data_IF_461988668076
#
_entry.id   IF_461988668076
#
_cell.length_a   1.000
_cell.length_b   1.000
_cell.length_c   1.000
_cell.angle_alpha   90.00
_cell.angle_beta   90.00
_cell.angle_gamma   90.00
#
_symmetry.space_group_name_H-M   'P 1'
#
loop_
_entity.id
_entity.type
_entity.pdbx_description
1 polymer ?
#
# COMPACT_ATOMS: atom_id res chain seq x y z
N UNK A 1 -6.46 9.77 13.98
CA UNK A 1 -6.77 9.76 12.55
C UNK A 1 -6.58 8.12 11.85
N UNK A 2 -7.36 8.04 10.88
CA UNK A 2 -7.01 6.56 10.86
C UNK A 2 -5.81 6.06 10.16
N UNK A 3 -5.17 6.33 9.43
CA UNK A 3 -3.99 6.26 8.58
C UNK A 3 -2.79 6.39 9.32
N UNK A 4 -2.48 5.58 9.67
CA UNK A 4 -0.76 5.58 10.58
C UNK A 4 0.06 4.73 10.23
N UNK A 5 1.49 4.40 10.17
CA UNK A 5 2.36 3.70 10.11
C UNK A 5 1.99 2.65 10.87
N UNK A 6 2.26 1.70 9.43
CA UNK A 6 2.40 -0.75 10.55
C UNK A 6 3.50 -1.06 11.43
N UNK A 7 2.81 -1.53 12.25
CA UNK A 7 3.27 -1.96 13.54
C UNK A 7 3.50 -3.50 13.44
N UNK A 8 4.17 -4.26 13.98
CA UNK A 8 4.55 -5.57 14.55
C UNK A 8 3.42 -6.60 14.79
N UNK A 9 2.03 -5.52 15.34
CA UNK A 9 1.47 -6.20 15.52
C UNK A 9 0.16 -6.26 14.57
N UNK A 10 0.07 -5.66 13.60
CA UNK A 10 -0.93 -5.54 12.77
C UNK A 10 -0.44 -7.11 11.48
N UNK A 11 0.61 -7.56 11.99
CA UNK A 11 1.14 -8.42 10.82
C UNK A 11 -0.14 -9.60 10.12
N UNK A 12 -0.92 -9.85 11.55
CA UNK A 12 -2.10 -10.63 10.86
C UNK A 12 -3.33 -10.44 9.93
N UNK A 13 -3.61 -9.04 10.30
CA UNK A 13 -4.40 -8.75 9.49
C UNK A 13 -3.85 -7.93 8.09
N UNK A 14 -2.61 -7.99 8.13
CA UNK A 14 -1.45 -7.66 6.77
C UNK A 14 -2.06 -8.51 6.23
N UNK A 15 -1.52 -9.68 6.66
CA UNK A 15 -1.20 -11.00 5.78
C UNK A 15 -2.81 -11.43 5.28
N UNK A 16 -3.94 -11.33 5.92
CA UNK A 16 -5.46 -11.05 5.42
C UNK A 16 -5.70 -10.19 4.57
N UNK A 17 -5.53 -8.74 4.30
CA UNK A 17 -5.26 -8.46 3.31
C UNK A 17 -4.54 -8.71 2.01
N UNK A 18 -3.30 -9.01 2.29
CA UNK A 18 -2.53 -9.58 1.35
C UNK A 18 -3.29 -10.50 0.53
N UNK A 19 -3.95 -11.58 1.31
CA UNK A 19 -4.81 -12.76 0.87
C UNK A 19 -5.79 -12.35 -0.26
N UNK A 20 -6.28 -10.74 0.30
CA UNK A 20 -7.33 -10.49 -0.88
C UNK A 20 -6.94 -10.16 -1.68
N UNK A 21 -5.65 -9.31 -1.46
CA UNK A 21 -4.58 -8.66 -2.81
C UNK A 21 -4.59 -10.14 -4.05
N UNK A 22 -4.49 -11.82 -3.71
CA UNK A 22 -3.90 -13.00 -4.39
C UNK A 22 -2.76 -12.89 -4.08
N UNK A 23 -1.71 -12.55 -2.72
CA UNK A 23 -1.38 -12.96 -2.22
C UNK A 23 -1.45 -14.07 -1.06
N UNK A 24 -1.66 -14.97 -1.29
CA UNK A 24 -2.03 -16.62 -0.01
C UNK A 24 -0.51 -16.86 0.52
N UNK A 25 -0.94 -17.16 2.15
CA UNK A 25 0.48 -17.42 2.76
C UNK A 25 1.42 -16.79 2.94
N UNK A 26 1.16 -15.85 3.44
CA UNK A 26 1.80 -14.91 3.91
C UNK A 26 2.47 -14.98 4.85
N UNK A 27 1.37 -15.51 6.11
CA UNK A 27 1.56 -15.62 7.23
C UNK A 27 3.09 -16.78 8.37
N UNK A 28 3.47 -17.06 6.63
CA UNK A 28 4.55 -18.29 7.03
C UNK A 28 6.26 -17.13 7.49
N UNK A 29 5.87 -15.75 6.88
CA UNK A 29 7.15 -15.41 6.84
C UNK A 29 6.89 -13.52 6.98
N UNK A 30 5.67 -13.33 6.98
CA UNK A 30 4.84 -11.68 7.36
C UNK A 30 5.87 -11.04 8.49
N UNK A 31 5.72 -11.37 9.02
CA UNK A 31 6.59 -11.05 10.61
C UNK A 31 8.19 -10.30 10.50
N UNK A 32 9.05 -11.37 9.90
CA UNK A 32 10.24 -11.34 9.61
C UNK A 32 10.45 -10.42 8.35
N UNK A 33 9.34 -10.10 7.43
CA UNK A 33 9.51 -9.24 6.71
C UNK A 33 9.23 -7.84 7.08
N UNK A 34 8.06 -7.89 7.88
CA UNK A 34 7.43 -6.18 8.26
C UNK A 34 8.57 -5.86 9.00
N UNK A 35 8.88 -7.02 10.13
CA UNK A 35 10.41 -6.18 10.76
C UNK A 35 11.37 -5.59 10.20
N UNK A 36 11.84 -5.87 9.11
CA UNK A 36 13.03 -5.63 8.31
C UNK A 36 12.54 -4.12 7.58
N UNK A 37 11.47 -4.09 7.26
CA UNK A 37 10.98 -3.26 6.14
C UNK A 37 10.48 -2.12 7.27
N UNK A 38 10.18 -2.08 8.70
CA UNK A 38 9.70 -0.70 9.76
C UNK A 38 11.18 -0.19 9.79
N UNK A 39 12.57 -0.73 9.83
CA UNK A 39 13.62 -0.46 9.93
C UNK A 39 14.03 0.24 9.11
N UNK A 40 13.46 0.22 7.97
CA UNK A 40 14.77 0.67 6.21
C UNK A 40 13.64 2.12 6.32
N UNK A 41 14.76 3.17 6.20
CA UNK A 41 13.89 4.46 5.88
C UNK A 41 13.76 5.19 4.31
N UNK A 42 13.76 3.64 3.80
CA UNK A 42 13.64 3.86 2.42
C UNK A 42 12.20 3.34 2.51
N UNK A 43 11.64 2.81 3.35
CA UNK A 43 9.93 1.81 3.21
C UNK A 43 9.06 2.89 4.22
N UNK A 44 7.83 2.64 3.89
CA UNK A 44 6.77 3.21 4.46
C UNK A 44 6.04 2.37 4.25
N UNK A 45 5.20 2.10 5.34
CA UNK A 45 3.96 0.87 5.33
C UNK A 45 2.95 1.59 6.34
N UNK A 46 1.36 1.87 5.44
CA UNK A 46 0.54 2.71 5.84
C UNK A 46 -0.45 1.72 6.09
N UNK A 47 -0.99 1.70 6.90
CA UNK A 47 -2.51 1.24 7.54
C UNK A 47 -3.60 2.02 7.32
N UNK A 48 -4.78 2.00 7.54
CA UNK A 48 -5.75 2.10 8.10
C UNK A 48 -6.72 1.53 8.89
N UNK A 49 -6.64 1.96 9.63
CA UNK A 49 -7.04 1.34 11.64
C UNK A 49 -8.62 1.95 11.45
N UNK A 50 -9.17 0.85 11.76
CA UNK A 50 -10.75 1.10 12.07
C UNK A 50 -10.84 1.52 13.23
N UNK A 51 -11.81 2.56 13.63
CA UNK A 51 -11.73 3.70 14.99
C UNK A 51 -12.27 2.30 15.76
N UNK A 52 -11.84 2.60 17.21
CA UNK A 52 -11.57 1.61 18.29
C UNK A 52 -12.95 1.18 18.79
N UNK A 53 -14.12 2.36 18.77
CA UNK A 53 -15.31 2.81 18.92
C UNK A 53 -16.38 2.01 18.03
N UNK A 54 -16.39 1.48 16.84
CA UNK A 54 -16.35 0.49 16.32
C UNK A 54 -16.80 -0.72 16.78
N UNK A 55 -18.26 -1.48 17.31
CA UNK A 55 -17.94 -2.62 17.82
C UNK A 55 -17.29 -3.80 16.47
N UNK A 56 -16.16 -4.17 16.97
CA UNK A 56 -16.18 -5.79 16.43
C UNK A 56 -16.25 -7.02 16.82
N UNK A 57 -16.99 -7.53 15.79
CA UNK A 57 -16.95 -9.19 15.86
C UNK A 57 -15.73 -9.74 16.12
N UNK A 58 -15.58 -10.63 16.90
CA UNK A 58 -14.54 -11.32 16.88
C UNK A 58 -13.97 -12.60 15.32
N UNK A 59 -12.64 -12.35 15.17
CA UNK A 59 -12.80 -12.50 13.56
C UNK A 59 -12.80 -11.54 12.90
N UNK A 60 -13.08 -10.00 12.65
CA UNK A 60 -13.25 -9.23 11.98
C UNK A 60 -11.92 -8.43 11.73
N UNK A 61 -11.48 -7.93 10.62
CA UNK A 61 -10.04 -7.04 10.85
C UNK A 61 -10.72 -5.96 11.28
N UNK A 62 -9.12 -5.50 11.88
CA UNK A 62 -8.92 -4.22 12.62
C UNK A 62 -8.77 -3.22 11.32
N UNK A 63 -7.42 -3.92 10.18
CA UNK A 63 -6.61 -2.87 9.60
C UNK A 63 -7.40 -3.12 8.38
N UNK A 64 -7.89 -2.04 7.69
CA UNK A 64 -9.52 -2.62 6.96
C UNK A 64 -8.33 -1.68 5.39
N UNK A 65 -7.21 -1.26 5.71
CA UNK A 65 -6.42 -0.67 4.31
C UNK A 65 -4.64 -0.97 4.84
N UNK A 66 -3.93 -1.52 3.55
CA UNK A 66 -2.48 -1.56 3.32
C UNK A 66 -2.10 -0.91 2.05
N UNK A 67 -1.34 0.30 2.56
CA UNK A 67 -0.01 0.94 1.23
C UNK A 67 1.25 0.59 1.58
N UNK A 68 2.13 -0.15 0.48
CA UNK A 68 3.28 0.18 0.89
C UNK A 68 3.84 0.81 -0.36
N UNK A 69 5.01 1.58 0.41
CA UNK A 69 5.45 2.79 -0.18
C UNK A 69 6.98 2.92 -0.41
N UNK A 70 7.65 2.77 -1.12
CA UNK A 70 9.19 2.98 -1.11
C UNK A 70 9.76 4.50 -2.22
N UNK A 71 10.66 4.64 -1.30
CA UNK A 71 11.87 6.13 -2.09
C UNK A 71 12.79 5.30 -2.45
N UNK A 72 13.11 5.88 -4.08
CA UNK A 72 14.14 5.03 -5.18
C UNK A 72 14.88 5.70 -5.38
N UNK A 73 16.19 6.13 -5.22
CA UNK A 73 17.24 7.62 -5.82
C UNK A 73 17.25 7.19 -7.34
N UNK A 74 17.26 8.33 -7.77
CA UNK A 74 17.50 7.43 -9.55
C UNK A 74 18.83 8.78 -10.02
N UNK A 75 19.43 8.22 -10.70
CA UNK A 75 20.81 9.10 -11.18
C UNK A 75 20.50 9.94 -12.45
N UNK A 76 19.09 9.79 -13.12
CA UNK A 76 19.08 10.77 -14.56
C UNK A 76 18.31 11.71 -14.05
N UNK A 77 17.76 11.96 -12.32
CA UNK A 77 16.88 12.74 -12.30
C UNK A 77 17.37 13.67 -11.18
N UNK A 78 17.07 15.08 -10.64
CA UNK A 78 17.24 15.57 -9.11
C UNK A 78 16.68 15.49 -7.90
N UNK A 79 15.69 14.70 -8.23
CA UNK A 79 14.49 14.35 -6.94
C UNK A 79 15.08 12.46 -7.01
N UNK A 80 14.49 12.19 -6.27
CA UNK A 80 13.79 10.48 -5.84
C UNK A 80 12.65 10.66 -6.84
N UNK A 81 11.64 9.06 -6.56
CA UNK A 81 10.89 8.89 -6.89
C UNK A 81 9.73 7.62 -6.10
N UNK A 82 8.86 8.34 -5.56
CA UNK A 82 8.00 6.81 -4.84
C UNK A 82 7.39 5.75 -6.04
N UNK A 83 7.50 4.59 -5.46
CA UNK A 83 6.58 3.40 -5.98
C UNK A 83 5.59 2.42 -4.61
N UNK A 84 4.40 2.82 -5.54
CA UNK A 84 3.47 1.73 -4.35
C UNK A 84 3.57 0.81 -5.10
N UNK A 85 4.05 -0.20 -4.13
CA UNK A 85 4.33 -1.96 -4.08
C UNK A 85 3.32 -2.71 -4.32
N UNK A 86 2.62 -2.35 -2.76
CA UNK A 86 0.93 -3.36 -2.83
C UNK A 86 0.23 -2.49 -1.87
N UNK A 87 -1.15 -2.39 -2.13
CA UNK A 87 -2.14 -1.29 -2.20
C UNK A 87 -3.62 -1.94 -2.35
N UNK A 88 -3.84 -2.43 -0.91
CA UNK A 88 -4.93 -2.80 -1.31
C UNK A 88 -6.05 -2.43 0.22
N UNK A 89 -7.55 -2.03 0.37
CA UNK A 89 -8.51 -2.19 1.01
C UNK A 89 -9.49 -3.33 0.93
N UNK A 90 -9.90 -3.54 2.34
CA UNK A 90 -10.72 -4.94 2.70
C UNK A 90 -11.58 -5.04 1.96
N UNK A 91 -11.90 -5.89 1.52
CA UNK A 91 -13.77 -6.27 -0.03
C UNK A 91 -14.33 -5.60 1.37
N UNK A 92 -15.17 -5.78 2.49
CA UNK A 92 -15.45 -5.47 3.63
C UNK A 92 -16.27 -4.30 3.23
N UNK A 93 -15.11 -3.27 3.29
CA UNK A 93 -14.83 -1.42 3.58
C UNK A 93 -14.48 -0.89 1.80
N UNK A 94 -14.93 -1.53 1.24
CA UNK A 94 -14.77 -1.31 -0.46
C UNK A 94 -15.83 0.34 -0.30
N UNK A 95 -15.63 0.84 -1.48
CA UNK A 95 -16.52 2.12 -1.67
C UNK A 95 -16.87 3.16 -0.56
N UNK A 96 -16.15 3.05 0.90
CA UNK A 96 -15.92 4.14 1.88
C UNK A 96 -14.74 4.96 1.67
N UNK A 97 -14.19 5.51 0.74
CA UNK A 97 -12.79 6.50 0.41
C UNK A 97 -12.03 5.69 1.42
N UNK A 98 -11.83 4.66 1.78
CA UNK A 98 -9.97 4.06 2.49
C UNK A 98 -9.45 4.54 1.67
N UNK A 99 -9.25 3.72 0.09
CA UNK A 99 -8.51 3.67 -0.83
C UNK A 99 -7.83 4.87 -1.14
N UNK A 100 -8.91 6.08 -1.48
CA UNK A 100 -8.39 7.65 -1.57
C UNK A 100 -7.85 8.40 -0.55
N UNK A 101 -8.10 8.11 0.66
CA UNK A 101 -7.47 8.73 1.95
C UNK A 101 -6.06 8.32 1.94
N UNK A 102 -5.76 6.78 1.60
CA UNK A 102 -4.16 6.39 1.56
C UNK A 102 -3.37 6.74 0.48
N UNK A 103 -3.98 6.76 -0.23
CA UNK A 103 -3.36 7.43 -1.89
C UNK A 103 -2.84 9.01 -1.45
N UNK A 104 -3.86 9.92 -1.26
CA UNK A 104 -3.62 10.81 -0.83
C UNK A 104 -2.69 11.08 0.20
N UNK A 105 -2.47 10.24 1.36
CA UNK A 105 -1.31 9.94 2.31
C UNK A 105 0.21 9.93 1.56
N UNK A 106 0.11 8.95 0.49
CA UNK A 106 1.37 8.39 -0.01
C UNK A 106 1.70 9.48 -1.26
N UNK A 107 0.47 10.41 -1.59
CA UNK A 107 1.01 11.94 -2.18
C UNK A 107 1.73 12.39 -1.53
N UNK A 108 1.34 12.85 -0.21
CA UNK A 108 1.91 14.04 0.85
C UNK A 108 3.22 13.84 1.08
N UNK A 109 3.46 12.11 1.25
CA UNK A 109 4.70 11.57 1.51
C UNK A 109 5.72 11.91 0.70
N UNK A 110 5.37 11.78 -0.67
CA UNK A 110 6.09 11.57 -1.62
C UNK A 110 6.58 13.04 -2.04
N UNK A 111 5.93 14.11 -2.37
CA UNK A 111 6.38 15.14 -2.18
C UNK A 111 6.67 16.16 -1.15
N UNK A 112 7.06 15.51 0.32
CA UNK A 112 7.77 16.06 1.36
C UNK A 112 8.96 15.44 1.20
N UNK A 113 9.11 14.22 0.79
CA UNK A 113 10.68 13.10 0.12
C UNK A 113 11.61 13.95 -0.72
N UNK A 114 10.74 15.11 -1.81
CA UNK A 114 10.92 15.52 -2.43
C UNK A 114 11.08 14.53 -3.72
N UNK A 115 10.27 13.48 -4.23
CA UNK A 115 10.43 12.81 -4.97
C UNK A 115 9.46 13.57 -6.48
N UNK A 116 9.81 13.47 -7.97
CA UNK A 116 9.25 13.87 -8.83
C UNK A 116 8.41 13.47 -9.43
N UNK A 117 7.94 12.25 -9.11
CA UNK A 117 7.21 11.15 -9.49
C UNK A 117 6.10 10.53 -8.40
N UNK A 118 5.28 9.95 -8.54
CA UNK A 118 4.77 8.53 -7.78
C UNK A 118 4.34 7.67 -8.86
N UNK A 119 4.52 6.10 -8.81
CA UNK A 119 4.42 5.20 -9.59
C UNK A 119 3.94 4.32 -8.97
N UNK A 120 2.51 3.44 -9.29
CA UNK A 120 2.38 2.24 -9.46
C UNK A 120 2.67 0.72 -10.32
N UNK A 121 2.41 -0.20 -10.13
CA UNK A 121 2.30 -1.10 -10.79
C UNK A 121 1.11 -2.02 -11.06
N UNK A 122 0.41 -2.31 -11.32
CA UNK A 122 -1.10 -2.80 -11.60
C UNK A 122 -1.57 -3.62 -12.83
N UNK A 123 -1.68 -5.13 -12.64
CA UNK A 123 -2.20 -5.76 -13.29
C UNK A 123 -2.84 -5.39 -14.87
N UNK A 124 -2.82 -5.70 -15.59
CA UNK A 124 -3.74 -5.72 -16.72
C UNK A 124 -5.49 -6.14 -16.57
N UNK A 125 -5.72 -7.05 -15.68
CA UNK A 125 -6.88 -7.61 -15.16
C UNK A 125 -7.51 -7.05 -14.30
N UNK A 126 -6.82 -6.09 -13.40
CA UNK A 126 -7.48 -5.32 -12.22
C UNK A 126 -7.91 -4.39 -13.02
N UNK A 127 -9.11 -4.08 -13.57
CA UNK A 127 -9.96 -3.35 -14.74
C UNK A 127 -10.39 -1.89 -13.31
N UNK A 128 -10.45 -2.40 -11.70
CA UNK A 128 -11.05 -1.34 -11.14
C UNK A 128 -10.11 -0.80 -10.81
N UNK A 129 -8.98 -1.28 -10.27
CA UNK A 129 -7.68 -0.44 -9.76
C UNK A 129 -7.34 0.93 -10.98
N UNK A 130 -7.29 0.24 -12.25
CA UNK A 130 -7.24 1.00 -13.05
C UNK A 130 -7.94 2.35 -12.94
N UNK A 131 -8.87 2.03 -13.20
CA UNK A 131 -10.35 3.47 -12.85
C UNK A 131 -9.58 3.84 -11.67
N UNK A 132 -9.45 3.56 -10.48
CA UNK A 132 -9.42 3.99 -9.33
C UNK A 132 -7.61 5.08 -9.57
N UNK A 133 -7.29 4.19 -10.43
CA UNK A 133 -5.98 5.63 -10.25
C UNK A 133 -5.41 6.35 -11.28
N UNK A 134 -6.38 6.10 -12.49
CA UNK A 134 -6.73 7.10 -13.52
C UNK A 134 -7.27 8.37 -12.58
N UNK A 135 -8.49 8.15 -11.96
CA UNK A 135 -9.05 9.16 -10.95
C UNK A 135 -8.58 9.96 -10.10
N UNK A 136 -7.29 9.33 -9.63
CA UNK A 136 -6.30 9.74 -9.07
C UNK A 136 -5.19 10.65 -9.54
N UNK A 137 -5.27 11.03 -10.78
CA UNK A 137 -4.79 11.42 -12.09
C UNK A 137 -3.60 10.64 -12.44
N UNK A 138 -3.39 9.60 -12.44
CA UNK A 138 -1.95 8.53 -12.83
C UNK A 138 -2.61 8.22 -14.45
N UNK A 139 -1.09 7.82 -14.92
CA UNK A 139 -1.53 8.32 -16.60
C UNK A 139 -1.03 7.10 -16.69
N UNK A 140 -1.24 5.85 -17.75
CA UNK A 140 -0.31 4.99 -18.28
C UNK A 140 0.74 4.84 -18.67
N UNK A 141 2.01 4.33 -18.56
CA UNK A 141 3.77 4.65 -19.26
C UNK A 141 3.84 3.16 -19.38
N UNK A 142 5.04 3.10 -20.21
CA UNK A 142 5.21 1.97 -21.23
C UNK A 142 4.98 0.70 -20.52
N UNK A 143 5.13 -0.29 -21.23
CA UNK A 143 5.76 -1.64 -20.42
C UNK A 143 6.65 -1.54 -19.26
N UNK A 144 6.26 -2.10 -18.25
CA UNK A 144 7.54 -3.08 -17.50
C UNK A 144 7.62 -4.53 -17.80
N UNK A 145 8.74 -4.86 -17.63
CA UNK A 145 9.41 -6.14 -18.15
C UNK A 145 10.02 -7.11 -16.19
N UNK A 146 9.50 -8.39 -16.44
CA UNK A 146 9.45 -8.92 -14.90
C UNK A 146 10.39 -10.45 -15.92
N UNK A 147 11.41 -10.42 -14.70
CA UNK A 147 12.23 -11.69 -15.51
C UNK A 147 12.09 -13.04 -13.58
N UNK A 148 11.85 -13.64 -13.71
CA UNK A 148 11.45 -14.47 -12.53
C UNK A 148 13.06 -15.27 -12.41
N UNK A 149 13.39 -15.52 -10.97
CA UNK A 149 15.17 -15.57 -11.06
C UNK A 149 14.77 -17.16 -10.21
#
# INVERSE_FOLDING_TARGET
MSIRPATLGDAIDISRLLTQLEYPSTEEFIEIRLAAMLQDPAETLLVWDEPADQAQTAGSLRILGLLSLHFIPQIALQGDFARISYFVVADSARGQGIGQELEAEATRLARKHGCDRLEVHCSSHRTGAHMFYARQGYVEFPKYLIKKL
#
